data_IF_936499422218
#
_entry.id   IF_936499422218
#
_cell.length_a   1.000
_cell.length_b   1.000
_cell.length_c   1.000
_cell.angle_alpha   90.00
_cell.angle_beta   90.00
_cell.angle_gamma   90.00
#
_symmetry.space_group_name_H-M   'P 1'
#
loop_
_entity.id
_entity.type
_entity.pdbx_description
1 polymer ?
#
# COMPACT_ATOMS: atom_id res chain seq x y z
N UNK A 1 17.94 2.66 -10.80
CA UNK A 1 17.50 2.40 -11.73
C UNK A 1 15.17 2.63 -10.92
N UNK A 2 14.84 4.01 -11.22
CA UNK A 2 13.94 4.61 -10.37
C UNK A 2 12.69 3.39 -10.84
N UNK A 3 11.99 2.43 -10.16
CA UNK A 3 10.61 1.22 -10.93
C UNK A 3 9.51 2.53 -10.73
N UNK A 4 9.73 3.01 -12.07
CA UNK A 4 8.37 3.57 -12.25
C UNK A 4 7.06 3.28 -12.34
N UNK A 5 6.95 1.71 -12.97
CA UNK A 5 6.06 1.33 -12.88
C UNK A 5 5.18 1.02 -11.86
N UNK A 6 5.59 1.15 -10.74
CA UNK A 6 4.70 0.64 -9.51
C UNK A 6 4.45 2.58 -8.58
N UNK A 7 5.31 3.44 -9.04
CA UNK A 7 4.87 4.38 -8.35
C UNK A 7 3.91 4.80 -9.61
N UNK A 8 3.90 4.70 -10.65
CA UNK A 8 2.90 4.71 -11.80
C UNK A 8 1.13 4.42 -11.22
N UNK A 9 1.73 2.73 -10.83
CA UNK A 9 0.33 2.26 -10.61
C UNK A 9 -0.31 2.58 -9.12
N UNK A 10 0.47 3.15 -8.04
CA UNK A 10 0.32 4.13 -7.00
C UNK A 10 -1.09 5.11 -7.29
N UNK A 11 -0.36 5.69 -8.22
CA UNK A 11 -0.58 7.07 -9.12
C UNK A 11 -2.17 6.84 -9.56
N UNK A 12 -2.21 6.05 -10.48
CA UNK A 12 -3.38 5.83 -11.11
C UNK A 12 -4.76 5.13 -9.93
N UNK A 13 -3.94 4.15 -8.70
CA UNK A 13 -4.88 4.04 -7.97
C UNK A 13 -5.20 5.74 -7.21
N UNK A 14 -4.48 6.22 -6.78
CA UNK A 14 -4.66 7.79 -6.06
C UNK A 14 -6.05 7.98 -6.32
N UNK A 15 -5.96 8.59 -8.43
CA UNK A 15 -6.85 8.94 -8.86
C UNK A 15 -8.17 7.75 -8.95
N UNK A 16 -7.80 6.63 -9.25
CA UNK A 16 -9.37 5.69 -9.08
C UNK A 16 -9.71 5.94 -7.58
N UNK A 17 -9.42 5.62 -6.44
CA UNK A 17 -9.38 6.05 -5.74
C UNK A 17 -10.56 6.97 -4.76
N UNK A 18 -9.79 8.42 -5.67
CA UNK A 18 -10.53 9.77 -5.25
C UNK A 18 -11.60 9.99 -5.69
N UNK A 19 -11.69 9.27 -7.60
CA UNK A 19 -13.21 9.01 -8.07
C UNK A 19 -14.13 8.55 -7.43
N UNK A 20 -13.18 7.04 -7.19
CA UNK A 20 -14.81 6.11 -6.82
C UNK A 20 -15.33 6.46 -5.04
N UNK A 21 -14.36 7.06 -4.47
CA UNK A 21 -14.96 7.66 -3.36
C UNK A 21 -16.10 7.86 -2.97
N UNK A 22 -16.62 9.26 -4.36
CA UNK A 22 -17.84 10.13 -4.86
C UNK A 22 -18.97 9.08 -4.50
N UNK A 23 -19.25 8.30 -5.51
CA UNK A 23 -20.22 7.31 -5.60
C UNK A 23 -20.40 6.07 -4.67
N UNK A 24 -19.26 5.72 -3.34
CA UNK A 24 -19.17 5.23 -2.75
C UNK A 24 -20.00 5.75 -1.33
N UNK A 25 -19.81 7.10 -1.39
CA UNK A 25 -20.18 8.03 -0.29
C UNK A 25 -21.77 7.88 -0.58
N UNK A 26 -22.34 8.07 -1.71
CA UNK A 26 -23.40 8.57 -2.61
C UNK A 26 -24.15 7.01 -1.75
N UNK A 27 -23.84 5.84 -2.03
CA UNK A 27 -24.66 4.33 -1.89
C UNK A 27 -24.74 4.44 -0.48
N UNK A 28 -23.68 4.41 0.30
CA UNK A 28 -23.66 4.10 1.81
C UNK A 28 -24.30 4.97 2.33
N UNK A 29 -24.26 6.12 2.30
CA UNK A 29 -24.34 7.40 3.15
C UNK A 29 -25.88 7.08 3.67
N UNK A 30 -26.85 6.97 3.05
CA UNK A 30 -28.15 6.69 3.17
C UNK A 30 -28.10 5.40 4.33
N UNK A 31 -27.47 4.45 4.51
CA UNK A 31 -27.84 3.01 5.31
C UNK A 31 -26.53 3.71 6.00
N UNK A 32 -25.68 4.29 6.42
CA UNK A 32 -24.60 4.16 7.65
C UNK A 32 -24.19 5.51 7.95
N UNK A 33 -24.01 5.84 9.37
CA UNK A 33 -23.19 6.81 9.89
C UNK A 33 -22.38 7.39 8.46
N UNK A 34 -21.59 8.30 8.77
CA UNK A 34 -20.93 9.23 8.03
C UNK A 34 -19.29 8.82 8.65
N UNK A 35 -18.98 8.77 9.86
CA UNK A 35 -17.61 7.78 10.27
C UNK A 35 -17.91 6.44 10.51
N UNK A 36 -18.99 5.86 10.17
CA UNK A 36 -19.04 4.18 9.97
C UNK A 36 -19.00 3.86 8.15
N UNK A 37 -19.24 4.60 7.60
CA UNK A 37 -19.38 5.33 6.37
C UNK A 37 -17.47 5.08 5.91
N UNK A 38 -16.38 6.18 6.63
CA UNK A 38 -15.39 6.56 6.09
C UNK A 38 -14.26 5.24 6.78
N UNK A 39 -14.68 4.45 7.49
CA UNK A 39 -14.16 3.50 8.36
C UNK A 39 -14.15 2.52 7.82
N UNK A 40 -15.15 1.53 7.31
CA UNK A 40 -15.49 0.46 6.16
C UNK A 40 -14.35 0.91 5.05
N UNK A 41 -14.69 2.21 4.25
CA UNK A 41 -14.07 2.78 2.71
C UNK A 41 -12.26 3.31 3.31
N UNK A 42 -12.09 3.01 4.34
CA UNK A 42 -10.47 3.36 4.62
C UNK A 42 -9.51 1.78 4.66
N UNK A 43 -10.73 1.03 5.22
CA UNK A 43 -9.92 -0.30 5.42
C UNK A 43 -10.32 -0.91 4.16
N UNK A 44 -11.27 -1.11 3.10
CA UNK A 44 -11.30 -1.47 1.90
C UNK A 44 -9.96 -0.83 0.88
N UNK A 45 -10.46 0.73 0.88
CA UNK A 45 -9.31 1.35 0.13
C UNK A 45 -7.81 0.60 0.84
N UNK A 46 -7.45 0.64 1.78
CA UNK A 46 -6.29 0.03 2.20
C UNK A 46 -5.60 -1.16 1.59
N UNK A 47 -6.69 -2.16 1.78
CA UNK A 47 -6.49 -3.75 1.13
C UNK A 47 -6.43 -3.36 -0.10
N UNK A 48 -7.51 -2.85 -1.08
CA UNK A 48 -7.09 -2.75 -2.39
C UNK A 48 -5.84 -2.30 -2.78
N UNK A 49 -5.18 -1.09 -2.18
CA UNK A 49 -4.13 -0.65 -2.17
C UNK A 49 -2.60 -1.24 -2.31
N UNK A 50 -2.70 -2.35 -1.35
CA UNK A 50 -2.00 -3.26 -0.68
C UNK A 50 -1.72 -4.37 -1.70
N UNK A 51 -3.02 -4.86 -2.51
CA UNK A 51 -3.06 -5.92 -4.22
C UNK A 51 -2.56 -5.32 -4.94
N UNK A 52 -3.01 -3.52 -5.36
CA UNK A 52 -2.28 -3.04 -6.61
C UNK A 52 -0.97 -2.83 -6.53
N UNK A 53 -0.46 -2.52 -5.10
CA UNK A 53 1.02 -2.29 -4.97
C UNK A 53 1.77 -3.40 -4.94
N UNK A 54 1.54 -4.66 -4.43
CA UNK A 54 2.47 -5.82 -4.12
C UNK A 54 2.34 -6.55 -5.56
N UNK A 55 3.69 -7.05 -5.24
CA UNK A 55 4.70 -7.64 -6.20
C UNK A 55 4.30 -8.83 -7.18
N UNK A 56 3.60 -9.33 -6.48
CA UNK A 56 3.19 -10.37 -7.07
C UNK A 56 1.55 -10.39 -6.29
N UNK A 57 0.34 -10.66 -7.45
CA UNK A 57 -0.95 -10.81 -7.64
C UNK A 57 -1.67 -11.62 -6.36
N UNK A 58 -1.06 -12.90 -6.09
CA UNK A 58 -1.06 -13.66 -4.91
C UNK A 58 -0.76 -13.46 -3.65
N UNK A 59 0.40 -12.67 -3.33
CA UNK A 59 0.70 -12.35 -2.47
C UNK A 59 -0.50 -10.65 -2.10
N UNK A 60 -0.68 -9.80 -2.99
CA UNK A 60 -1.43 -8.78 -2.59
C UNK A 60 -2.93 -9.40 -2.50
N UNK A 61 -3.82 -10.42 -2.64
CA UNK A 61 -4.62 -10.73 -2.28
C UNK A 61 -4.81 -11.36 -0.76
N UNK A 62 -3.40 -12.11 -0.75
CA UNK A 62 -3.46 -12.55 0.75
C UNK A 62 -3.08 -11.95 1.73
N UNK A 63 -2.61 -10.67 1.69
CA UNK A 63 -1.77 -9.38 2.54
C UNK A 63 -3.12 -8.52 1.98
N UNK A 64 -3.69 -8.25 1.20
CA UNK A 64 -5.30 -7.90 0.89
C UNK A 64 -6.70 -8.52 1.94
N UNK A 65 -6.54 -9.84 1.97
CA UNK A 65 -7.42 -10.29 2.80
C UNK A 65 -7.15 -10.52 4.22
N UNK A 66 -5.85 -10.36 4.36
CA UNK A 66 -5.14 -10.48 5.69
C UNK A 66 -5.86 -8.81 5.95
N UNK A 67 -5.95 -7.59 5.51
CA UNK A 67 -5.86 -6.51 6.21
C UNK A 67 -7.32 -6.16 6.26
N UNK A 68 -8.09 -6.57 5.21
CA UNK A 68 -9.68 -7.07 5.25
C UNK A 68 -10.00 -7.62 6.91
N UNK A 69 -9.41 -8.62 7.07
CA UNK A 69 -9.73 -9.89 8.45
C UNK A 69 -9.16 -8.46 9.87
N UNK A 70 -8.11 -8.05 9.81
CA UNK A 70 -7.72 -7.33 10.48
C UNK A 70 -8.21 -5.51 10.64
N UNK A 71 -8.80 -5.35 9.35
CA UNK A 71 -9.97 -4.45 9.56
C UNK A 71 -10.86 -4.46 10.64
N UNK A 72 -11.65 -5.15 9.66
CA UNK A 72 -12.67 -5.88 10.24
C UNK A 72 -12.69 -6.01 11.73
N UNK A 73 -11.99 -6.88 12.17
CA UNK A 73 -11.52 -7.03 13.81
C UNK A 73 -11.62 -5.87 14.22
N UNK A 74 -10.79 -4.79 14.01
CA UNK A 74 -10.30 -3.39 14.17
C UNK A 74 -11.82 -2.37 14.53
N UNK A 75 -12.65 -2.60 13.52
CA UNK A 75 -14.04 -2.29 13.30
C UNK A 75 -14.94 -2.42 14.35
N UNK A 76 -14.91 -3.93 14.37
CA UNK A 76 -15.79 -4.56 15.83
C UNK A 76 -15.48 -4.61 17.01
N UNK A 77 -14.05 -4.05 17.74
CA UNK A 77 -13.50 -3.63 18.63
C UNK A 77 -12.85 -2.26 19.03
N UNK A 78 -13.27 -1.34 18.15
CA UNK A 78 -12.92 0.37 18.35
C UNK A 78 -13.88 1.16 17.64
N UNK A 79 -13.88 2.33 18.34
CA UNK A 79 -14.85 3.31 17.90
C UNK A 79 -14.23 3.98 16.46
N UNK A 80 -15.36 3.91 15.56
CA UNK A 80 -15.27 4.37 13.71
C UNK A 80 -13.61 5.23 14.15
N UNK A 81 -13.63 6.29 14.58
CA UNK A 81 -12.66 7.15 14.52
C UNK A 81 -11.47 6.63 14.90
N UNK A 82 -11.18 5.77 16.31
CA UNK A 82 -9.79 5.31 15.92
C UNK A 82 -9.42 4.16 14.44
N UNK A 83 -10.89 3.27 14.42
CA UNK A 83 -10.68 2.38 12.96
C UNK A 83 -10.19 3.29 11.67
N UNK A 84 -10.46 4.82 11.55
CA UNK A 84 -10.60 5.93 10.21
C UNK A 84 -8.66 6.04 10.75
N UNK A 85 -8.15 6.06 11.65
CA UNK A 85 -6.69 6.44 12.14
C UNK A 85 -5.54 5.61 11.61
N UNK A 86 -5.96 4.28 12.55
CA UNK A 86 -5.52 3.45 12.41
C UNK A 86 -5.52 2.22 11.12
N UNK A 87 -6.34 2.36 10.27
CA UNK A 87 -6.38 2.30 9.02
C UNK A 87 -5.13 2.08 7.86
N UNK A 88 -4.51 3.31 8.22
CA UNK A 88 -3.39 3.71 7.52
C UNK A 88 -1.92 3.66 8.37
N UNK A 89 -1.92 3.05 9.37
CA UNK A 89 -1.22 2.36 10.50
C UNK A 89 -1.17 0.90 9.96
N UNK A 90 -2.34 0.45 9.80
CA UNK A 90 -1.89 -1.03 9.36
C UNK A 90 -1.53 -1.08 7.85
N UNK A 91 -1.92 -0.13 6.91
CA UNK A 91 -1.38 -0.23 5.56
C UNK A 91 0.60 -0.04 5.84
N UNK A 92 1.06 0.60 6.69
CA UNK A 92 2.38 1.04 7.06
C UNK A 92 3.11 -0.58 7.08
N UNK A 93 2.54 -0.88 8.35
CA UNK A 93 2.45 -2.14 8.88
C UNK A 93 2.67 -3.26 7.62
N UNK A 94 1.82 -3.60 6.41
CA UNK A 94 1.85 -4.62 5.67
C UNK A 94 2.80 -4.41 4.81
N UNK A 95 2.96 -2.83 4.25
CA UNK A 95 3.52 -2.25 3.35
C UNK A 95 5.19 -2.44 3.63
N UNK A 96 5.23 -2.18 4.65
CA UNK A 96 7.27 -2.00 5.22
C UNK A 96 8.08 -3.13 5.81
N UNK A 97 6.51 -4.14 6.72
CA UNK A 97 6.76 -5.51 7.26
C UNK A 97 7.29 -6.61 6.59
N UNK A 98 6.02 -6.49 5.41
CA UNK A 98 5.11 -8.36 4.55
C UNK A 98 5.91 -7.76 3.38
N UNK A 99 5.77 -6.31 2.53
CA UNK A 99 5.62 -6.63 1.30
C UNK A 99 6.97 -6.37 1.10
N UNK A 100 7.95 -5.10 1.69
CA UNK A 100 9.18 -4.80 1.26
C UNK A 100 10.05 -4.77 2.63
N UNK A 101 11.01 -5.56 2.79
CA UNK A 101 11.87 -6.09 3.79
C UNK A 101 12.71 -5.41 3.61
N UNK A 102 12.79 -3.63 3.78
CA UNK A 102 13.85 -3.14 4.24
C UNK A 102 14.88 -2.41 5.35
N UNK A 103 15.65 -1.95 5.66
CA UNK A 103 16.55 -1.89 6.57
C UNK A 103 15.36 -0.59 7.54
N UNK A 104 14.95 -1.49 8.90
CA UNK A 104 13.35 -1.39 9.51
C UNK A 104 13.14 0.21 9.52
N UNK A 105 14.73 0.84 10.29
CA UNK A 105 14.89 2.17 11.02
C UNK A 105 14.83 3.23 9.64
N UNK A 106 14.90 3.19 8.66
CA UNK A 106 14.96 3.90 7.50
C UNK A 106 13.67 4.16 6.46
N UNK A 107 12.60 2.41 6.65
CA UNK A 107 11.57 2.38 6.01
C UNK A 107 10.51 2.65 6.78
N UNK A 108 10.89 2.76 8.32
CA UNK A 108 10.00 3.33 9.54
C UNK A 108 9.66 4.42 9.26
N UNK A 109 10.95 5.32 9.34
CA UNK A 109 11.03 6.60 9.23
C UNK A 109 10.55 7.70 8.46
N UNK A 110 10.58 6.85 6.92
CA UNK A 110 9.88 7.14 5.73
C UNK A 110 8.37 6.81 5.68
N UNK A 111 7.82 6.17 6.43
CA UNK A 111 6.27 5.72 6.56
C UNK A 111 5.37 6.62 7.61
N UNK A 112 6.29 6.91 8.51
CA UNK A 112 6.01 7.37 9.67
C UNK A 112 5.52 9.09 9.06
N UNK A 113 6.66 9.85 8.40
CA UNK A 113 7.21 10.88 7.72
C UNK A 113 6.17 11.01 6.78
N UNK A 114 5.61 9.99 5.69
CA UNK A 114 4.80 9.79 4.51
C UNK A 114 3.42 9.96 5.23
N UNK A 115 2.98 9.26 6.06
CA UNK A 115 1.71 9.11 7.17
C UNK A 115 1.28 10.83 7.33
N UNK A 116 2.04 11.36 8.37
CA UNK A 116 1.80 12.12 8.63
C UNK A 116 1.53 13.74 7.71
N UNK A 117 2.54 12.92 6.92
CA UNK A 117 1.98 14.33 5.33
C UNK A 117 0.54 13.78 4.71
N UNK A 118 0.37 12.77 4.91
CA UNK A 118 -1.00 12.25 4.23
C UNK A 118 -1.89 12.64 4.86
N UNK A 119 -1.65 12.59 5.93
CA UNK A 119 -2.92 12.54 6.81
C UNK A 119 -3.09 14.16 7.11
N UNK A 120 -2.20 15.37 7.24
CA UNK A 120 -2.07 16.37 6.96
C UNK A 120 -2.78 16.77 5.78
N UNK A 121 -2.58 15.87 4.55
CA UNK A 121 -3.37 16.46 3.01
C UNK A 121 -4.45 16.77 2.99
N UNK A 122 -4.83 14.91 3.51
CA UNK A 122 -5.91 14.42 3.56
C UNK A 122 -6.97 15.59 4.67
N UNK A 123 -6.53 15.48 5.69
CA UNK A 123 -7.08 16.72 6.72
C UNK A 123 -7.48 18.29 5.93
N UNK A 124 -6.12 18.75 5.47
CA UNK A 124 -6.66 20.20 4.44
C UNK A 124 -7.66 20.05 3.65
N UNK A 125 -7.59 18.61 3.03
CA UNK A 125 -8.28 18.94 1.79
C UNK A 125 -10.28 18.33 2.40
N UNK A 126 -10.41 17.76 3.16
CA UNK A 126 -11.53 17.31 3.44
C UNK A 126 -12.41 18.61 3.76
N UNK A 127 -13.73 18.54 3.73
CA UNK A 127 -14.68 19.14 3.97
C UNK A 127 -16.31 18.91 4.26
N UNK A 128 -17.23 19.88 3.70
CA UNK A 128 -18.27 19.02 4.28
C UNK A 128 -19.36 18.64 3.48
N UNK A 129 -18.48 18.49 2.01
CA UNK A 129 -18.99 18.27 0.58
C UNK A 129 -18.60 16.69 0.18
N UNK A 130 -19.19 15.90 -0.27
CA UNK A 130 -18.91 14.77 -0.88
C UNK A 130 -17.33 14.55 -1.61
N UNK A 131 -17.83 15.69 -2.51
CA UNK A 131 -16.32 15.99 -3.48
C UNK A 131 -15.04 16.01 -2.66
N UNK A 132 -15.34 17.25 -1.42
CA UNK A 132 -13.87 17.06 -0.57
C UNK A 132 -13.49 15.48 -0.03
N UNK A 133 -14.45 15.11 0.39
CA UNK A 133 -13.83 13.28 0.46
C UNK A 133 -12.98 12.82 -0.15
N UNK A 134 -13.72 12.60 -1.94
CA UNK A 134 -13.26 12.25 -2.88
C UNK A 134 -11.74 12.58 -2.73
N UNK A 135 -11.37 13.99 -2.42
CA UNK A 135 -10.13 15.06 -2.89
C UNK A 135 -9.50 14.37 -1.57
N UNK A 136 -9.67 14.20 -0.04
CA UNK A 136 -9.04 13.96 0.68
C UNK A 136 -8.38 12.65 0.40
N UNK A 137 -9.23 11.54 -0.23
CA UNK A 137 -8.96 10.01 -0.45
C UNK A 137 -7.68 10.17 -1.41
N UNK A 138 -8.19 11.38 -2.38
CA UNK A 138 -7.08 11.51 -3.46
C UNK A 138 -5.31 11.71 -3.33
N UNK A 139 -5.47 12.92 -2.17
CA UNK A 139 -4.51 13.24 -1.37
C UNK A 139 -3.24 12.68 -1.05
N UNK A 140 -4.62 12.11 -0.07
CA UNK A 140 -3.65 10.76 0.81
C UNK A 140 -3.15 10.07 0.09
N UNK A 141 -3.68 9.20 -0.90
CA UNK A 141 -2.89 8.00 -1.77
C UNK A 141 -1.81 9.10 -2.56
N UNK A 142 -1.94 10.06 -2.60
CA UNK A 142 -1.10 11.10 -4.07
C UNK A 142 0.10 10.78 -2.90
N UNK A 143 -0.26 11.42 -1.85
CA UNK A 143 1.32 11.28 -0.55
C UNK A 143 1.95 9.82 -0.58
N UNK A 144 0.88 8.94 -0.24
CA UNK A 144 1.62 7.46 0.17
C UNK A 144 2.40 7.50 -1.19
N UNK A 145 1.87 7.51 -2.69
CA UNK A 145 3.00 7.23 -3.81
C UNK A 145 3.80 7.56 -3.77
N UNK A 146 4.69 8.74 -3.02
CA UNK A 146 5.97 8.62 -2.94
C UNK A 146 6.77 8.05 -2.06
N UNK A 147 6.20 6.90 -1.09
CA UNK A 147 6.75 5.90 -0.74
C UNK A 147 7.83 5.62 -1.66
N UNK A 148 7.46 5.03 -2.94
CA UNK A 148 8.23 4.16 -4.00
C UNK A 148 9.59 5.16 -4.45
N UNK A 149 9.46 6.82 -3.94
CA UNK A 149 10.55 7.15 -4.89
C UNK A 149 11.88 6.86 -3.59
N UNK A 150 11.00 7.53 -2.34
CA UNK A 150 11.93 7.38 -1.12
C UNK A 150 12.57 6.10 -0.30
N UNK A 151 12.08 5.17 -0.54
CA UNK A 151 12.16 4.10 0.38
C UNK A 151 12.63 2.96 -0.51
N UNK A 152 13.61 2.94 -1.33
CA UNK A 152 14.24 2.42 -2.25
C UNK A 152 13.81 0.82 -2.44
N UNK A 153 12.42 0.83 -2.82
CA UNK A 153 11.74 -0.66 -2.40
C UNK A 153 12.20 -1.82 -3.20
N UNK A 154 13.65 -2.27 -2.70
CA UNK A 154 14.26 -3.05 -3.32
C UNK A 154 13.06 -5.13 -3.07
N UNK A 155 12.22 -5.37 -3.82
CA UNK A 155 11.14 -6.05 -3.83
C UNK A 155 12.23 -7.15 -3.46
N UNK A 156 11.44 -8.26 -2.48
CA UNK A 156 12.69 -9.70 -2.55
C UNK A 156 13.08 -9.85 -3.96
N UNK A 157 14.11 -10.28 -4.21
CA UNK A 157 14.47 -11.50 -5.53
C UNK A 157 13.66 -12.33 -5.09
N UNK A 158 12.64 -12.95 -6.18
CA UNK A 158 11.65 -13.71 -5.46
C UNK A 158 12.38 -15.38 -5.50
N UNK A 159 12.53 -15.70 -4.36
CA UNK A 159 13.21 -16.96 -3.99
C UNK A 159 12.82 -18.20 -4.69
N UNK A 160 11.98 -17.75 -5.85
CA UNK A 160 10.98 -18.45 -6.79
C UNK A 160 10.57 -17.20 -8.03
N UNK A 161 11.38 -16.39 -8.18
CA UNK A 161 11.54 -16.05 -9.77
C UNK A 161 12.27 -17.41 -9.96
N UNK A 162 11.99 -18.54 -10.43
CA UNK A 162 12.53 -19.54 -11.13
C UNK A 162 13.96 -18.59 -11.53
N UNK A 163 15.06 -18.65 -11.05
CA UNK A 163 16.53 -18.23 -12.04
C UNK A 163 16.14 -18.85 -13.14
N UNK A 164 15.98 -18.40 -13.54
CA UNK A 164 16.00 -18.85 -15.24
C UNK A 164 17.17 -19.94 -15.54
N UNK A 165 16.75 -21.11 -15.85
CA UNK A 165 17.69 -21.90 -15.87
C UNK A 165 19.11 -22.31 -16.39
N UNK A 166 18.48 -21.14 -17.69
CA UNK A 166 20.03 -20.88 -18.13
C UNK A 166 20.85 -19.63 -17.44
N UNK A 167 20.56 -18.64 -16.38
CA UNK A 167 21.31 -17.59 -15.74
C UNK A 167 21.75 -18.69 -14.58
N UNK A 168 20.99 -19.38 -14.01
CA UNK A 168 21.77 -20.76 -13.17
C UNK A 168 22.66 -21.82 -13.91
N UNK A 169 22.37 -21.93 -15.14
CA UNK A 169 23.74 -22.80 -15.86
C UNK A 169 24.73 -22.16 -15.83
N UNK A 170 24.56 -20.66 -16.35
CA UNK A 170 25.88 -20.05 -16.73
C UNK A 170 26.19 -19.53 -15.97
N UNK A 171 26.18 -19.31 -14.72
CA UNK A 171 26.72 -18.90 -13.29
C UNK A 171 27.47 -19.96 -12.93
N UNK A 172 26.78 -21.04 -12.73
CA UNK A 172 28.10 -22.37 -12.68
C UNK A 172 28.73 -22.97 -13.27
N UNK A 173 28.58 -22.66 -14.81
CA UNK A 173 29.58 -22.67 -15.68
C UNK A 173 30.68 -21.62 -15.60
N UNK A 174 30.50 -20.39 -15.37
CA UNK A 174 31.35 -19.37 -14.95
C UNK A 174 32.17 -19.80 -14.04
N UNK A 175 31.66 -20.04 -12.89
CA UNK A 175 32.11 -20.58 -11.39
C UNK A 175 33.64 -21.51 -11.88
N UNK A 176 32.74 -22.62 -12.19
CA UNK A 176 33.33 -23.90 -12.77
C UNK A 176 34.86 -23.17 -13.46
N UNK A 177 34.95 -22.63 -14.28
CA UNK A 177 35.97 -21.76 -15.03
C UNK A 177 37.11 -21.13 -13.80
N UNK A 178 36.22 -20.61 -13.07
CA UNK A 178 37.24 -19.44 -11.89
C UNK A 178 37.84 -20.13 -11.04
N UNK A 179 37.24 -21.72 -10.80
CA UNK A 179 37.71 -22.46 -9.88
C UNK A 179 38.69 -23.05 -10.23
N UNK A 180 38.79 -23.48 -11.61
CA UNK A 180 40.02 -24.35 -12.48
C UNK A 180 41.51 -23.70 -12.02
N UNK A 181 42.09 -24.11 -11.40
CA UNK A 181 43.98 -23.76 -10.93
C UNK A 181 44.73 -24.28 -11.86
N UNK A 182 45.32 -23.24 -13.09
CA UNK A 182 46.17 -24.19 -14.25
C UNK A 182 47.33 -24.79 -13.83
#
# INVERSE_FOLDING_TARGET
MIRTGKFSSSLVFAAIAGLAAVPYLLVTLPAFSLIRTFSIGSIVLVAAYIVVVSPSLVRGLRYGALTLVLGAGLYALAPGVVVLYASPILLGIVRSGLLYRTKIGRAFAIEAMLFLLATSVAQLLAGSTVQSYGLAVWGFFLVESAFFLFAGASSHPESGSAEDPFDRARREATRLMEEQPS
#
